data_IF_072202094515
#
_entry.id   IF_072202094515
#
_cell.length_a   1.000
_cell.length_b   1.000
_cell.length_c   1.000
_cell.angle_alpha   90.00
_cell.angle_beta   90.00
_cell.angle_gamma   90.00
#
_symmetry.space_group_name_H-M   'P 1'
#
loop_
_entity.id
_entity.type
_entity.pdbx_description
1 polymer ?
#
# COMPACT_ATOMS: atom_id res chain seq x y z
N UNK A 1 3.31 -10.17 10.72
CA UNK A 1 2.47 -9.07 11.13
C UNK A 1 1.94 -8.12 10.62
N UNK A 2 0.80 -7.49 11.08
CA UNK A 2 -0.09 -6.21 9.60
C UNK A 2 1.17 -5.17 9.63
N UNK A 3 0.59 -4.78 8.19
CA UNK A 3 1.58 -3.63 8.25
C UNK A 3 0.71 -2.38 7.42
N UNK A 4 0.68 -1.26 7.18
CA UNK A 4 0.46 -0.09 6.92
C UNK A 4 0.68 1.13 6.21
N UNK A 5 0.05 1.55 5.45
CA UNK A 5 0.68 2.75 4.25
C UNK A 5 0.60 3.83 4.63
N UNK A 6 1.68 5.35 4.81
CA UNK A 6 1.54 6.37 4.68
C UNK A 6 -0.02 6.77 4.04
N UNK A 7 -0.03 6.16 2.84
CA UNK A 7 -1.20 6.39 1.78
C UNK A 7 -2.83 6.16 2.82
N UNK A 8 -2.36 4.77 3.42
CA UNK A 8 -3.47 4.37 3.88
C UNK A 8 -3.75 5.22 5.04
N UNK A 9 -3.06 5.75 5.59
CA UNK A 9 -3.07 6.82 6.67
C UNK A 9 -3.78 7.97 6.07
N UNK A 10 -3.42 8.59 4.88
CA UNK A 10 -3.99 9.71 4.36
C UNK A 10 -5.85 9.83 3.80
N UNK A 11 -5.61 8.29 3.72
CA UNK A 11 -7.11 7.94 3.41
C UNK A 11 -7.53 7.43 4.22
N UNK A 12 -7.48 7.14 5.05
CA UNK A 12 -8.10 6.79 6.48
C UNK A 12 -9.16 7.87 7.56
N UNK A 13 -7.65 9.21 7.16
CA UNK A 13 -8.14 10.60 7.83
C UNK A 13 -9.41 11.29 7.52
N UNK A 14 -9.52 11.09 6.07
CA UNK A 14 -10.37 11.80 5.17
C UNK A 14 -11.74 11.22 4.76
N UNK A 15 -12.37 12.59 4.96
CA UNK A 15 -13.98 12.18 5.24
C UNK A 15 -14.86 12.80 6.30
N UNK A 16 -15.82 12.04 7.50
CA UNK A 16 -16.35 12.60 8.87
C UNK A 16 -15.41 12.24 9.18
N UNK A 17 -14.93 13.44 10.79
CA UNK A 17 -13.86 13.47 11.65
C UNK A 17 -13.99 11.94 12.64
N UNK A 18 -15.60 11.98 13.08
CA UNK A 18 -15.56 10.89 13.87
C UNK A 18 -15.07 9.45 13.28
N UNK A 19 -15.44 9.29 12.05
CA UNK A 19 -15.03 8.17 11.24
C UNK A 19 -13.58 7.77 11.02
N UNK A 20 -13.18 9.03 10.80
CA UNK A 20 -11.83 9.06 10.56
C UNK A 20 -10.58 8.70 11.99
N UNK A 21 -11.13 9.50 12.68
CA UNK A 21 -10.50 9.18 14.33
C UNK A 21 -10.74 7.39 14.58
N UNK A 22 -12.27 6.87 14.41
CA UNK A 22 -11.78 5.23 14.77
C UNK A 22 -11.67 4.61 14.25
N UNK A 23 -11.09 4.96 12.65
CA UNK A 23 -9.89 4.38 11.86
C UNK A 23 -8.55 4.15 11.72
N UNK A 24 -8.43 5.82 12.19
CA UNK A 24 -6.98 5.92 12.43
C UNK A 24 -6.63 5.27 14.04
N UNK A 25 -7.45 5.29 14.65
CA UNK A 25 -7.18 4.93 16.47
C UNK A 25 -6.57 2.90 15.65
N UNK A 26 -7.30 2.73 14.76
CA UNK A 26 -7.37 1.16 14.64
C UNK A 26 -5.79 0.70 13.84
N UNK A 27 -5.07 1.40 13.22
CA UNK A 27 -4.28 1.57 12.62
C UNK A 27 -3.14 2.06 13.53
N UNK A 28 -3.06 2.38 15.09
CA UNK A 28 -1.86 2.78 15.75
C UNK A 28 -1.06 1.79 15.93
N UNK A 29 -1.50 0.46 16.27
CA UNK A 29 -0.65 -0.93 16.31
C UNK A 29 0.04 -1.50 15.12
N UNK A 30 -0.36 -1.05 14.03
CA UNK A 30 0.41 -1.20 12.29
C UNK A 30 1.23 -1.03 12.13
N UNK A 31 2.27 -1.74 11.46
CA UNK A 31 3.96 -1.39 11.30
C UNK A 31 3.70 -0.62 10.11
N UNK A 32 4.09 0.97 9.71
CA UNK A 32 3.86 1.54 9.34
C UNK A 32 5.18 1.10 7.75
N UNK A 33 4.87 1.09 6.20
CA UNK A 33 5.76 0.56 5.77
C UNK A 33 6.07 1.70 4.50
N UNK A 34 7.42 2.13 4.65
CA UNK A 34 8.14 3.35 4.03
C UNK A 34 7.92 2.92 2.61
N UNK A 35 7.89 3.91 1.51
CA UNK A 35 7.59 3.95 0.35
C UNK A 35 9.14 4.50 -0.54
N UNK A 36 10.04 3.09 -0.38
CA UNK A 36 11.32 3.36 -0.70
C UNK A 36 11.32 3.14 -2.32
N UNK A 37 12.35 3.51 -3.33
CA UNK A 37 12.73 3.57 -4.51
C UNK A 37 11.97 1.96 -5.30
N UNK A 38 12.11 1.06 -5.10
CA UNK A 38 12.06 -0.05 -5.21
C UNK A 38 9.86 -0.04 -5.61
N UNK A 39 9.80 0.29 -4.07
CA UNK A 39 8.00 0.91 -4.59
C UNK A 39 7.53 1.47 -6.00
N UNK A 40 8.23 2.52 -5.60
CA UNK A 40 8.16 3.60 -6.71
C UNK A 40 8.22 3.43 -7.92
N UNK A 41 9.68 2.51 -8.58
CA UNK A 41 9.81 2.04 -9.43
C UNK A 41 8.48 0.84 -10.17
N UNK A 42 8.07 0.18 -8.86
CA UNK A 42 7.16 -1.04 -9.66
C UNK A 42 5.74 -0.27 -9.91
N UNK A 43 5.65 0.38 -9.00
CA UNK A 43 4.44 1.19 -9.09
C UNK A 43 4.45 2.05 -10.60
N UNK A 44 5.67 2.72 -11.06
CA UNK A 44 5.91 3.30 -12.55
C UNK A 44 5.33 2.12 -13.29
N UNK A 45 6.15 1.08 -13.52
CA UNK A 45 6.29 -0.54 -14.19
C UNK A 45 4.75 -0.40 -14.22
N UNK A 46 4.06 -0.52 -13.35
CA UNK A 46 2.42 -1.09 -13.20
C UNK A 46 1.79 -0.35 -14.31
N UNK A 47 1.96 1.10 -14.35
CA UNK A 47 1.56 2.06 -15.10
C UNK A 47 1.90 1.76 -16.78
N UNK A 48 3.09 2.22 -16.52
CA UNK A 48 3.54 1.81 -18.25
C UNK A 48 3.44 0.49 -19.04
N UNK A 49 3.14 -0.19 -18.13
CA UNK A 49 2.84 -1.29 -18.94
C UNK A 49 1.56 -1.93 -18.83
N UNK A 50 0.52 -0.78 -18.31
CA UNK A 50 -1.32 -0.69 -18.15
C UNK A 50 -1.92 -1.36 -17.68
N UNK A 51 -0.95 -2.29 -16.75
CA UNK A 51 -1.61 -3.03 -15.36
C UNK A 51 -2.47 -2.39 -14.66
N UNK A 52 -2.50 -0.48 -13.90
CA UNK A 52 -3.18 0.15 -13.79
C UNK A 52 -3.21 1.57 -14.70
N UNK A 53 -4.33 2.06 -14.50
CA UNK A 53 -4.34 3.05 -15.12
C UNK A 53 -3.71 4.74 -14.98
N UNK A 54 -3.29 5.46 -15.64
CA UNK A 54 -2.35 6.70 -15.07
C UNK A 54 -3.14 7.11 -14.02
N UNK A 55 -4.60 7.66 -14.20
CA UNK A 55 -4.89 7.75 -13.12
C UNK A 55 -5.39 7.64 -11.81
N UNK A 56 -4.88 6.32 -11.72
CA UNK A 56 -4.91 5.35 -10.28
C UNK A 56 -3.49 4.83 -9.69
N UNK A 57 -3.00 6.14 -9.80
CA UNK A 57 -1.37 6.04 -9.23
C UNK A 57 -1.69 5.49 -7.61
N UNK A 58 -2.41 5.82 -6.92
CA UNK A 58 -2.53 5.58 -5.79
C UNK A 58 -2.84 3.71 -5.53
N UNK A 59 -3.49 3.07 -6.69
CA UNK A 59 -3.38 2.00 -5.90
C UNK A 59 -1.98 1.28 -7.02
N UNK A 60 -1.49 1.66 -7.98
CA UNK A 60 -0.25 1.51 -8.25
C UNK A 60 0.56 1.29 -6.99
N UNK A 61 0.46 2.36 -6.19
CA UNK A 61 1.34 2.33 -5.06
C UNK A 61 1.23 1.53 -4.15
N UNK A 62 0.15 1.24 -3.79
CA UNK A 62 -0.68 -0.07 -2.94
C UNK A 62 -0.19 -1.32 -3.44
N UNK A 63 -0.46 -1.47 -4.88
CA UNK A 63 -0.23 -2.73 -5.01
C UNK A 63 1.49 -3.40 -5.08
N UNK A 64 2.27 -2.14 -5.69
CA UNK A 64 3.67 -1.91 -5.50
C UNK A 64 4.64 -2.56 -3.88
N UNK A 65 3.71 -1.52 -3.18
CA UNK A 65 3.90 -1.64 -1.85
C UNK A 65 3.33 -3.40 -1.14
N UNK A 66 2.68 -3.55 -1.41
CA UNK A 66 2.29 -5.00 -1.21
C UNK A 66 3.22 -6.42 -1.87
N UNK A 67 3.26 -5.97 -3.02
CA UNK A 67 4.19 -7.05 -3.92
C UNK A 67 5.85 -6.86 -3.30
N UNK A 68 6.08 -5.41 -3.27
CA UNK A 68 7.81 -5.53 -2.62
C UNK A 68 8.04 -6.18 -1.21
N UNK A 69 6.65 -5.38 -0.19
CA UNK A 69 7.42 -5.76 1.18
C UNK A 69 7.08 -7.51 1.31
N UNK A 70 6.76 -8.35 0.41
CA UNK A 70 6.72 -9.85 0.40
C UNK A 70 6.23 -10.41 1.75
N UNK A 71 4.79 -10.53 2.32
CA UNK A 71 4.58 -11.49 3.29
C UNK A 71 4.94 -12.85 2.56
N UNK A 72 5.75 -13.90 3.50
CA UNK A 72 6.45 -14.49 2.73
C UNK A 72 5.38 -16.31 2.93
N UNK A 73 4.35 -15.83 2.03
CA UNK A 73 3.35 -16.96 1.88
C UNK A 73 3.26 -17.76 0.08
N UNK A 74 4.18 -16.73 -1.00
CA UNK A 74 3.64 -17.28 -2.30
C UNK A 74 4.88 -16.78 -2.80
N UNK A 75 6.42 -17.43 -1.84
CA UNK A 75 7.70 -17.33 -2.40
C UNK A 75 8.23 -18.97 -2.19
N UNK A 76 7.16 -20.15 -2.06
CA UNK A 76 7.39 -21.16 -1.46
C UNK A 76 7.16 -22.82 -2.50
N UNK A 77 6.94 -21.92 -3.75
CA UNK A 77 6.32 -22.85 -4.47
C UNK A 77 7.80 -22.93 -6.17
N UNK A 78 8.66 -23.44 -4.89
CA UNK A 78 9.78 -23.90 -6.19
C UNK A 78 9.14 -25.54 -6.52
N UNK A 79 8.85 -25.65 -7.48
CA UNK A 79 9.02 -26.74 -9.20
C UNK A 79 8.35 -28.04 -7.76
#
# INVERSE_FOLDING_TARGET
MPYTSELVIAEASSGNPETAERRLYSLKDIHELLIDDEVEDLASKLIENRAVPATAKADAIHIAVAAVQKNGLFFNLEL
#
